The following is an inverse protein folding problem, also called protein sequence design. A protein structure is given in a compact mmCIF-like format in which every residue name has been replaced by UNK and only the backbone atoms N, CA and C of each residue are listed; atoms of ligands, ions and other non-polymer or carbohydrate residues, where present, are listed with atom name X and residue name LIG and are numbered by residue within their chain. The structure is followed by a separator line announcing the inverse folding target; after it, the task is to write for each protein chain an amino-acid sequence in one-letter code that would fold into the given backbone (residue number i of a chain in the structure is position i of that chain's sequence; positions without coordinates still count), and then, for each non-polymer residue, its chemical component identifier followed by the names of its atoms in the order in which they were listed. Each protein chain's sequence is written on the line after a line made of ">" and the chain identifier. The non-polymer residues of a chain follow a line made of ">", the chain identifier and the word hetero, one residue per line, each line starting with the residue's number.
data_IF_078912410392
#
_entry.id   IF_078912410392
#
_cell.length_a   1.000
_cell.length_b   1.000
_cell.length_c   1.000
_cell.angle_alpha   90.00
_cell.angle_beta   90.00
_cell.angle_gamma   90.00
#
_symmetry.space_group_name_H-M   'P 1'
#
loop_
_entity.id
_entity.type
_entity.pdbx_description
1 polymer ?
#
# COMPACT_ATOMS: atom_id res chain seq x y z
N UNK A 1 -14.05 -16.38 -16.21
CA UNK A 1 -14.14 -15.49 -15.12
C UNK A 1 -12.40 -15.15 -15.17
N UNK A 2 -12.39 -13.51 -15.10
CA UNK A 2 -11.06 -13.22 -14.64
C UNK A 2 -10.70 -13.03 -13.59
N UNK A 3 -10.30 -14.02 -12.25
CA UNK A 3 -9.96 -13.90 -11.16
C UNK A 3 -8.91 -12.06 -10.96
N UNK A 4 -9.41 -11.36 -10.85
CA UNK A 4 -8.65 -9.99 -10.43
C UNK A 4 -8.57 -10.16 -8.77
N UNK A 5 -7.47 -11.30 -9.14
CA UNK A 5 -6.23 -11.01 -8.10
C UNK A 5 -5.37 -9.93 -6.95
N UNK A 6 -6.44 -9.32 -6.69
CA UNK A 6 -6.02 -8.02 -5.76
C UNK A 6 -4.83 -7.60 -5.36
N UNK A 7 -3.68 -6.76 -6.17
CA UNK A 7 -2.46 -6.58 -5.73
C UNK A 7 -1.95 -6.68 -4.25
N UNK A 8 -1.05 -7.18 -3.66
CA UNK A 8 -0.28 -7.87 -2.27
C UNK A 8 -0.17 -6.45 -1.73
N UNK A 9 -0.21 -6.17 -0.59
CA UNK A 9 0.43 -5.05 0.08
C UNK A 9 1.72 -5.08 -0.24
N UNK A 10 2.38 -3.85 -0.30
CA UNK A 10 4.14 -3.96 -0.36
C UNK A 10 4.70 -3.50 1.21
N UNK A 11 3.88 -3.51 2.06
CA UNK A 11 4.59 -3.16 3.40
C UNK A 11 4.65 -1.50 3.60
N UNK A 12 4.88 -1.17 4.69
CA UNK A 12 4.99 0.12 5.77
C UNK A 12 6.47 0.52 4.44
N UNK A 13 7.36 0.44 3.80
CA UNK A 13 8.61 0.79 3.66
C UNK A 13 8.57 1.34 1.92
N UNK A 14 7.42 0.72 1.04
CA UNK A 14 7.24 0.33 -0.33
C UNK A 14 7.59 -0.49 -1.01
N UNK A 15 8.12 -1.77 -0.38
CA UNK A 15 8.53 -2.66 -0.78
C UNK A 15 9.91 -3.06 -1.83
N UNK A 16 10.27 -2.08 -2.30
CA UNK A 16 11.69 -1.67 -3.32
C UNK A 16 13.12 -2.07 -2.74
N UNK A 17 13.65 -2.87 -3.20
CA UNK A 17 15.41 -3.43 -3.00
C UNK A 17 14.65 -4.21 -2.09
N UNK A 18 16.54 -4.74 -1.09
CA UNK A 18 16.37 -5.99 -0.39
C UNK A 18 15.80 -5.81 0.87
N UNK A 19 15.50 -4.19 1.47
CA UNK A 19 14.70 -4.00 2.63
C UNK A 19 12.72 -4.69 2.21
N UNK A 20 12.52 -5.11 0.91
CA UNK A 20 11.14 -5.75 1.19
C UNK A 20 10.69 -7.04 1.91
N UNK A 21 12.27 -7.42 2.17
CA UNK A 21 12.56 -8.59 3.12
C UNK A 21 12.10 -8.22 4.59
N UNK A 22 11.52 -8.82 5.11
CA UNK A 22 10.44 -8.16 6.83
C UNK A 22 9.37 -7.84 6.68
N UNK A 23 8.44 -7.82 5.66
CA UNK A 23 7.00 -6.99 5.78
C UNK A 23 6.12 -8.30 5.04
N UNK A 24 6.02 -9.20 4.38
CA UNK A 24 5.41 -10.02 3.68
C UNK A 24 3.63 -9.81 4.56
N UNK A 25 3.36 -9.15 3.51
CA UNK A 25 1.90 -8.70 4.13
C UNK A 25 1.38 -9.42 3.29
N UNK A 26 0.76 -10.54 3.48
CA UNK A 26 -0.21 -10.79 2.83
C UNK A 26 -1.51 -10.58 1.87
N UNK A 27 -1.66 -9.61 3.05
CA UNK A 27 -2.95 -9.17 2.87
C UNK A 27 -3.51 -8.33 1.29
N UNK A 28 -4.70 -8.07 0.54
CA UNK A 28 -4.91 -7.25 -0.15
C UNK A 28 -4.69 -5.67 -0.36
N UNK A 29 -3.99 -5.08 -0.98
CA UNK A 29 -4.04 -3.57 -1.12
C UNK A 29 -5.46 -2.92 -1.46
N UNK A 30 -6.12 -2.19 -0.85
CA UNK A 30 -7.18 -1.74 -1.06
C UNK A 30 -6.87 0.02 -1.41
N UNK A 31 -5.64 0.56 -0.62
CA UNK A 31 -5.32 1.99 -0.76
C UNK A 31 -3.98 1.65 -1.77
N UNK A 32 -3.94 2.97 -2.73
CA UNK A 32 -2.79 3.31 -3.53
C UNK A 32 -2.24 4.47 -2.74
N UNK A 33 -0.88 4.95 -2.28
CA UNK A 33 -0.81 6.29 -2.01
C UNK A 33 0.79 6.63 -2.78
N UNK A 34 0.38 7.96 -3.54
CA UNK A 34 1.29 8.62 -4.46
C UNK A 34 2.61 9.02 -4.07
N UNK A 35 3.81 8.57 -4.79
CA UNK A 35 4.84 8.82 -4.48
C UNK A 35 5.73 9.65 -5.16
N UNK A 36 6.52 10.59 -5.07
CA UNK A 36 7.05 11.68 -5.70
C UNK A 36 8.47 10.54 -6.32
N UNK A 37 8.54 10.76 -7.62
CA UNK A 37 9.78 10.38 -8.31
C UNK A 37 10.10 8.54 -7.84
N UNK A 38 8.71 7.63 -7.62
CA UNK A 38 8.59 6.53 -7.48
C UNK A 38 7.33 5.88 -7.96
N UNK A 39 6.81 4.80 -8.32
CA UNK A 39 5.98 3.70 -8.47
C UNK A 39 5.32 4.41 -7.10
N UNK A 40 3.55 4.76 -7.43
CA UNK A 40 2.46 4.27 -6.49
C UNK A 40 2.51 3.12 -5.19
N UNK A 41 2.80 3.58 -4.02
CA UNK A 41 2.40 2.14 -3.31
C UNK A 41 1.24 2.04 -2.83
N UNK A 42 1.11 0.39 -2.88
CA UNK A 42 0.05 -0.35 -2.75
C UNK A 42 0.18 -1.02 -1.13
N UNK A 43 -0.78 -0.65 -0.71
CA UNK A 43 -1.06 -0.48 0.66
C UNK A 43 -2.26 -1.84 1.42
N UNK A 44 -2.31 -2.52 2.49
CA UNK A 44 -3.23 -2.66 3.08
C UNK A 44 -4.07 -1.72 4.33
N UNK A 45 -4.89 -2.02 4.63
CA UNK A 45 -5.29 -0.52 5.73
C UNK A 45 -4.55 -0.57 6.83
N UNK A 46 -4.26 -1.53 7.17
CA UNK A 46 -3.22 -1.99 8.37
C UNK A 46 -1.63 -1.25 7.73
N UNK A 47 -1.32 -1.08 6.92
CA UNK A 47 0.25 -0.09 6.54
C UNK A 47 -0.05 0.29 6.26
N UNK A 48 -1.52 1.39 5.94
CA UNK A 48 -1.53 3.13 5.38
C UNK A 48 -0.95 3.57 6.14
N UNK A 49 -1.35 3.88 7.79
CA UNK A 49 -0.71 4.90 8.30
C UNK A 49 0.66 4.54 8.57
N UNK A 50 1.80 3.50 8.89
CA UNK A 50 3.18 3.79 8.78
C UNK A 50 3.41 3.92 7.30
N UNK A 51 2.83 3.34 6.19
CA UNK A 51 3.44 4.10 4.96
C UNK A 51 3.38 5.30 4.63
N UNK A 52 1.88 6.31 5.05
CA UNK A 52 2.38 7.80 5.00
C UNK A 52 3.78 8.41 5.86
N UNK A 53 3.79 7.66 6.93
CA UNK A 53 4.93 8.28 7.56
C UNK A 53 6.65 7.55 7.18
N UNK A 54 6.64 6.42 6.60
CA UNK A 54 8.25 5.92 6.84
C UNK A 54 7.98 5.36 4.91
N UNK A 55 7.57 5.30 4.23
CA UNK A 55 7.52 5.70 2.74
C UNK A 55 8.59 6.81 1.99
N UNK A 56 9.39 6.27 1.89
CA UNK A 56 10.23 7.15 0.80
C UNK A 56 9.05 7.41 -0.23
N UNK A 57 9.27 9.68 -0.44
CA UNK A 57 8.70 9.67 -1.17
C UNK A 57 7.24 10.36 -1.19
N UNK A 58 6.50 10.12 -0.24
CA UNK A 58 5.50 10.20 0.02
C UNK A 58 5.45 11.96 0.14
N UNK A 59 4.65 12.70 -0.40
CA UNK A 59 4.38 14.06 -0.06
C UNK A 59 3.69 15.01 0.50
N UNK A 60 3.85 15.67 1.50
CA UNK A 60 2.40 16.26 2.49
C UNK A 60 1.82 17.71 1.53
N UNK A 61 0.91 17.33 1.42
CA UNK A 61 -0.36 16.81 1.97
C UNK A 61 -0.49 15.71 0.66
N UNK A 62 -0.80 14.04 1.44
CA UNK A 62 -0.57 12.32 0.59
C UNK A 62 -1.86 12.58 -0.13
N UNK A 63 -1.20 12.10 -0.92
CA UNK A 63 -2.76 12.20 -2.20
C UNK A 63 -2.94 10.35 -2.08
N UNK A 64 -3.62 9.93 -2.05
CA UNK A 64 -4.31 8.48 -1.44
C UNK A 64 -5.14 8.30 -2.23
N UNK A 65 -5.69 7.45 -3.07
CA UNK A 65 -6.66 6.48 -3.66
C UNK A 65 -7.10 4.96 -2.80
N UNK A 66 -8.15 4.61 -2.91
CA UNK A 66 -9.20 4.19 -2.57
C UNK A 66 -9.24 3.25 -4.06
N UNK A 67 -8.86 1.72 -3.96
CA UNK A 67 -8.43 0.99 -5.27
C UNK A 67 -9.12 -0.21 -4.83
N UNK A 68 -9.52 -0.47 -3.85
CA UNK A 68 -10.65 -1.63 -3.29
C UNK A 68 -11.42 -1.86 -2.36
N UNK A 69 -12.05 -2.59 -2.09
CA UNK A 69 -12.95 -2.63 -0.92
C UNK A 69 -12.20 -4.18 0.24
N UNK A 70 -11.90 -4.04 1.14
CA UNK A 70 -12.10 -5.08 2.24
C UNK A 70 -13.43 -5.57 2.84
N UNK A 71 -13.99 -6.68 2.73
CA UNK A 71 -15.19 -7.44 2.99
C UNK A 71 -15.99 -6.85 4.27
N UNK A 72 -14.72 -6.58 5.56
CA UNK A 72 -14.85 -6.73 7.02
C UNK A 72 -14.33 -5.46 7.14
N UNK A 73 -14.04 -3.91 6.86
CA UNK A 73 -13.65 -2.83 7.74
C UNK A 73 -15.56 -2.51 7.62
N UNK A 74 -16.04 -2.02 8.72
CA UNK A 74 -16.95 -1.88 9.26
C UNK A 74 -16.67 -0.12 9.56
N UNK A 75 -17.21 1.12 8.94
CA UNK A 75 -17.04 2.36 9.23
C UNK A 75 -16.96 2.71 11.39
#
# INVERSE_FOLDING_TARGET
>A
MSDHRKPPCRGPYGGEGRQADGTDCSDPAVFEVTRHNKPPLLVCPVHLGPSLLMAGGVLWPPVIHLIGRVPDLRP
#
